data_IF_698380685985
#
_entry.id   IF_698380685985
#
_cell.length_a   1.000
_cell.length_b   1.000
_cell.length_c   1.000
_cell.angle_alpha   90.00
_cell.angle_beta   90.00
_cell.angle_gamma   90.00
#
_symmetry.space_group_name_H-M   'P 1'
#
loop_
_entity.id
_entity.type
_entity.pdbx_description
1 polymer ?
#
# COMPACT_ATOMS: atom_id res chain seq x y z
N UNK A 1 18.33 -6.49 -5.15
CA UNK A 1 16.99 -7.42 -4.51
C UNK A 1 16.69 -6.36 -3.58
N UNK A 2 15.51 -6.11 -3.34
CA UNK A 2 14.83 -5.50 -2.34
C UNK A 2 13.68 -6.44 -1.44
N UNK A 3 13.48 -6.59 -0.38
CA UNK A 3 12.58 -7.21 0.13
C UNK A 3 11.42 -6.11 0.70
N UNK A 4 10.57 -6.61 0.28
CA UNK A 4 9.38 -5.63 0.64
C UNK A 4 7.75 -5.80 1.39
N UNK A 5 7.88 -6.68 2.86
CA UNK A 5 6.23 -6.80 3.00
C UNK A 5 5.84 -6.31 4.23
N UNK A 6 5.22 -5.10 4.58
CA UNK A 6 4.96 -4.15 5.26
C UNK A 6 3.26 -5.02 5.96
N UNK A 7 2.92 -5.96 6.61
CA UNK A 7 1.84 -6.18 7.32
C UNK A 7 1.98 -5.84 8.73
N UNK A 8 1.69 -4.65 9.01
CA UNK A 8 1.64 -4.16 10.50
C UNK A 8 1.53 -5.13 11.08
N UNK A 9 2.32 -5.42 12.58
CA UNK A 9 2.38 -6.08 13.78
C UNK A 9 1.99 -5.29 14.65
N UNK A 10 0.91 -5.24 15.85
CA UNK A 10 0.49 -4.55 16.74
C UNK A 10 1.54 -4.14 17.41
N UNK A 11 1.80 -2.47 17.44
CA UNK A 11 2.82 -2.41 18.82
C UNK A 11 2.38 -2.93 20.07
N UNK A 12 3.66 -2.80 20.78
CA UNK A 12 3.74 -3.23 22.51
C UNK A 12 3.99 -1.82 22.37
N UNK A 13 2.79 -1.55 24.15
CA UNK A 13 2.76 -0.01 24.47
C UNK A 13 3.72 0.05 25.19
N UNK A 14 5.33 0.27 25.27
CA UNK A 14 6.38 -0.06 25.94
C UNK A 14 7.54 0.70 26.58
N UNK A 15 8.13 1.81 24.86
CA UNK A 15 9.00 1.94 25.25
C UNK A 15 8.94 3.69 24.46
N UNK A 16 9.06 4.36 26.01
CA UNK A 16 9.21 6.15 25.51
C UNK A 16 10.69 6.00 25.06
N UNK A 17 11.15 6.67 23.81
CA UNK A 17 12.49 7.12 23.89
C UNK A 17 12.40 7.05 22.53
N UNK A 18 13.06 8.53 22.25
CA UNK A 18 12.89 9.49 20.93
C UNK A 18 14.38 8.65 20.20
N UNK A 19 14.22 7.75 19.27
CA UNK A 19 14.76 7.52 17.99
C UNK A 19 14.09 7.09 17.10
N UNK A 20 14.07 7.88 15.97
CA UNK A 20 12.80 7.51 14.52
C UNK A 20 12.44 6.18 14.65
N UNK A 21 11.36 5.61 15.02
CA UNK A 21 11.01 4.38 14.80
C UNK A 21 11.19 4.11 13.17
N UNK A 22 12.75 3.44 13.14
CA UNK A 22 12.88 2.53 12.09
C UNK A 22 12.12 1.01 11.74
N UNK A 23 11.24 0.80 10.85
CA UNK A 23 10.56 -0.09 10.81
C UNK A 23 11.71 -1.58 10.82
N UNK A 24 11.38 -2.83 11.73
CA UNK A 24 11.92 -3.68 11.45
C UNK A 24 12.04 -4.21 9.81
N UNK A 25 12.91 -4.89 9.69
CA UNK A 25 12.89 -5.25 7.98
C UNK A 25 11.90 -6.70 7.95
N UNK A 26 10.91 -6.55 6.69
CA UNK A 26 10.29 -7.66 6.25
C UNK A 26 11.18 -9.00 7.02
N UNK A 27 10.57 -10.29 7.14
CA UNK A 27 11.34 -11.33 6.93
C UNK A 27 11.42 -11.66 5.31
N UNK A 28 12.39 -12.29 4.97
CA UNK A 28 12.66 -12.80 3.51
C UNK A 28 11.80 -14.22 3.51
N UNK A 29 11.37 -13.96 2.23
CA UNK A 29 10.10 -14.72 1.47
C UNK A 29 11.22 -16.43 1.93
N UNK A 30 10.47 -17.29 2.09
CA UNK A 30 11.18 -18.70 2.34
C UNK A 30 11.98 -19.01 1.01
N UNK A 31 11.71 -18.64 -0.02
CA UNK A 31 12.40 -18.76 -1.80
C UNK A 31 13.45 -17.61 -1.96
N UNK A 32 13.93 -16.69 -0.57
CA UNK A 32 14.77 -15.59 -0.99
C UNK A 32 15.74 -15.99 0.43
N UNK A 33 15.29 -16.63 1.25
CA UNK A 33 16.69 -17.11 2.17
C UNK A 33 18.05 -17.20 1.82
N UNK A 34 17.82 -18.49 0.87
CA UNK A 34 19.35 -18.66 0.56
C UNK A 34 20.34 -17.52 0.30
N UNK A 35 19.64 -15.99 -0.18
CA UNK A 35 20.11 -14.87 -0.63
C UNK A 35 20.99 -14.15 0.40
N UNK A 36 20.15 -15.07 1.95
CA UNK A 36 20.55 -14.32 3.26
C UNK A 36 21.87 -14.15 3.16
N UNK A 37 22.43 -12.66 3.35
CA UNK A 37 24.32 -12.52 3.55
C UNK A 37 24.34 -12.13 2.05
N UNK A 38 23.75 -12.23 0.58
CA UNK A 38 24.17 -11.61 -0.38
C UNK A 38 24.51 -10.15 -0.63
N UNK A 39 25.79 -10.07 -0.70
CA UNK A 39 26.15 -7.99 -1.46
C UNK A 39 24.76 -7.32 -1.85
N UNK A 40 24.26 -8.23 -3.18
CA UNK A 40 23.13 -7.45 -3.45
C UNK A 40 21.84 -8.04 -3.08
N UNK A 41 21.32 -8.33 -1.77
CA UNK A 41 20.08 -8.38 -1.16
C UNK A 41 20.32 -6.91 -0.26
N UNK A 42 19.11 -5.99 -0.30
CA UNK A 42 18.95 -5.17 1.21
C UNK A 42 17.75 -5.59 0.99
N UNK A 43 18.14 -6.23 2.58
CA UNK A 43 16.71 -6.88 3.55
C UNK A 43 15.91 -5.30 3.79
N UNK A 44 16.24 -4.35 4.41
CA UNK A 44 15.78 -3.05 4.76
C UNK A 44 16.07 -1.77 4.00
N UNK A 45 15.34 -1.43 3.02
CA UNK A 45 15.49 -0.25 2.02
C UNK A 45 15.35 1.01 2.97
N UNK A 46 15.11 1.38 4.71
CA UNK A 46 15.14 2.36 5.73
C UNK A 46 16.51 2.68 5.55
N UNK A 47 17.42 1.49 6.25
CA UNK A 47 18.82 1.29 6.87
C UNK A 47 19.59 3.05 6.04
N UNK A 48 19.98 3.61 6.83
CA UNK A 48 20.86 5.08 6.56
C UNK A 48 22.08 4.25 5.01
N UNK A 49 21.58 5.23 3.99
CA UNK A 49 22.71 4.26 2.73
C UNK A 49 22.57 2.92 2.29
N UNK A 50 21.11 2.86 2.55
CA UNK A 50 21.73 1.18 1.94
C UNK A 50 20.99 0.94 0.21
N UNK A 51 20.28 2.12 -0.30
CA UNK A 51 20.38 2.49 -1.58
C UNK A 51 21.52 3.19 -2.14
N UNK A 52 22.45 3.40 -1.46
CA UNK A 52 23.43 4.58 -1.59
C UNK A 52 24.58 3.36 -2.38
N UNK A 53 24.49 1.49 -2.48
CA UNK A 53 25.08 0.93 -2.97
C UNK A 53 24.78 0.60 -4.35
N UNK A 54 23.63 0.86 -4.61
CA UNK A 54 22.44 0.94 -5.82
C UNK A 54 23.59 1.60 -6.57
N UNK A 55 24.37 1.45 -7.73
CA UNK A 55 25.01 1.93 -8.87
C UNK A 55 23.77 2.76 -9.59
N UNK A 56 23.98 3.48 -10.51
CA UNK A 56 22.93 4.11 -11.58
C UNK A 56 22.63 3.41 -12.47
N UNK A 57 23.70 2.27 -12.91
CA UNK A 57 22.71 1.22 -14.07
C UNK A 57 22.59 0.06 -13.60
N UNK A 58 22.50 -0.03 -12.28
CA UNK A 58 22.54 -1.23 -11.64
C UNK A 58 20.65 -2.17 -12.16
N UNK A 59 20.22 -3.27 -12.46
CA UNK A 59 19.66 -3.80 -12.33
C UNK A 59 18.98 -4.19 -11.23
N UNK A 60 17.74 -3.12 -10.80
CA UNK A 60 17.02 -3.69 -9.78
C UNK A 60 16.15 -4.36 -9.85
N UNK A 61 16.15 -6.00 -8.63
CA UNK A 61 14.92 -6.35 -8.43
C UNK A 61 14.10 -6.08 -7.82
N UNK A 62 12.77 -5.84 -7.06
CA UNK A 62 12.30 -5.52 -6.01
C UNK A 62 11.03 -6.55 -5.52
N UNK A 63 10.89 -6.85 -4.30
CA UNK A 63 10.10 -7.99 -4.52
C UNK A 63 8.77 -7.10 -3.37
N UNK A 64 7.49 -7.05 -3.87
CA UNK A 64 6.38 -6.76 -3.69
C UNK A 64 6.46 -5.89 -4.58
N UNK A 65 4.43 -4.72 -4.60
CA UNK A 65 4.46 -3.82 -5.11
C UNK A 65 3.60 -2.66 -4.28
N UNK A 66 3.70 -2.64 -3.30
CA UNK A 66 3.23 -2.23 -2.29
C UNK A 66 3.97 -0.39 -2.24
N UNK A 67 3.38 0.19 -0.87
CA UNK A 67 4.04 1.58 -0.26
C UNK A 67 5.68 1.50 -0.18
N UNK A 68 6.21 0.50 0.12
CA UNK A 68 7.91 0.32 0.20
C UNK A 68 8.07 0.27 -0.86
N UNK A 69 7.78 -0.40 -1.49
CA UNK A 69 8.23 -0.64 -3.16
C UNK A 69 8.27 0.83 -3.64
N UNK A 70 7.13 1.59 -3.83
CA UNK A 70 6.77 2.93 -4.38
C UNK A 70 8.06 4.01 -3.78
N UNK A 71 7.89 4.31 -2.49
CA UNK A 71 9.24 4.71 -2.16
C UNK A 71 10.69 4.74 -2.69
N UNK A 72 11.00 3.07 -2.51
CA UNK A 72 12.27 3.06 -3.41
C UNK A 72 12.09 3.04 -4.71
N UNK A 73 11.03 2.96 -5.21
CA UNK A 73 11.58 3.72 -6.74
C UNK A 73 11.85 5.20 -6.64
N UNK A 74 10.84 6.14 -5.94
CA UNK A 74 10.83 7.08 -6.00
C UNK A 74 12.21 7.66 -5.33
N UNK A 75 13.08 7.07 -4.26
CA UNK A 75 14.55 7.15 -3.79
C UNK A 75 15.42 6.51 -4.76
N UNK A 76 15.25 5.74 -6.02
CA UNK A 76 16.11 5.42 -6.85
C UNK A 76 16.12 6.76 -7.49
N UNK A 77 14.95 7.19 -8.04
CA UNK A 77 14.34 8.30 -8.83
C UNK A 77 15.29 9.27 -8.62
N UNK A 78 15.34 9.73 -7.34
CA UNK A 78 16.10 10.87 -6.56
C UNK A 78 17.41 11.31 -6.92
N UNK A 79 17.96 9.72 -6.91
CA UNK A 79 19.50 9.38 -7.06
C UNK A 79 19.74 9.20 -8.80
N UNK A 80 19.18 9.47 -9.22
CA UNK A 80 18.92 9.90 -10.58
C UNK A 80 19.87 8.10 -11.23
N UNK A 81 19.19 7.25 -10.64
CA UNK A 81 19.12 5.88 -11.20
C UNK A 81 18.37 5.48 -12.80
N UNK A 82 19.63 4.96 -13.38
CA UNK A 82 18.50 5.07 -14.83
C UNK A 82 18.48 3.55 -15.13
N UNK A 83 18.83 2.44 -14.58
CA UNK A 83 18.93 0.95 -14.56
C UNK A 83 17.45 0.58 -14.57
N UNK A 84 17.17 -0.21 -15.24
CA UNK A 84 15.72 -1.24 -15.01
C UNK A 84 15.33 -1.75 -13.83
N UNK A 85 14.22 -1.49 -13.46
CA UNK A 85 13.57 -1.87 -12.36
C UNK A 85 12.51 -3.03 -12.43
N UNK A 86 12.70 -3.92 -11.45
CA UNK A 86 11.73 -4.93 -12.02
C UNK A 86 11.16 -4.95 -10.57
N UNK A 87 9.54 -4.66 -10.60
CA UNK A 87 8.75 -5.22 -9.40
C UNK A 87 8.32 -6.61 -9.31
N UNK A 88 7.80 -7.75 -8.38
CA UNK A 88 7.50 -9.05 -8.61
C UNK A 88 6.45 -8.34 -7.60
N UNK A 89 4.98 -8.49 -8.00
CA UNK A 89 4.19 -8.56 -7.45
C UNK A 89 3.27 -9.89 -7.34
N UNK A 90 3.10 -10.07 -6.43
CA UNK A 90 1.81 -11.35 -5.89
C UNK A 90 0.53 -11.20 -6.72
N UNK A 91 0.06 -9.77 -7.33
CA UNK A 91 -1.24 -9.67 -7.66
C UNK A 91 -1.52 -8.28 -8.62
N UNK A 92 -0.11 -7.98 -9.24
CA UNK A 92 -0.11 -6.92 -10.73
C UNK A 92 -0.82 -5.68 -10.43
N UNK A 93 -1.16 -5.64 -9.25
CA UNK A 93 -1.51 -4.27 -8.16
C UNK A 93 -0.38 -3.28 -8.05
N UNK A 94 -0.67 -2.00 -8.17
CA UNK A 94 0.26 -0.70 -8.04
C UNK A 94 -0.54 0.00 -6.78
N UNK A 95 0.09 0.95 -5.83
CA UNK A 95 -0.74 1.70 -4.66
C UNK A 95 -1.54 2.67 -5.53
N UNK A 96 -2.91 3.10 -5.02
CA UNK A 96 -3.33 4.35 -5.92
C UNK A 96 -2.48 5.46 -5.20
N UNK A 97 -3.00 6.63 -6.04
CA UNK A 97 -2.38 7.74 -5.32
C UNK A 97 -3.55 8.63 -4.64
N UNK A 98 -3.10 9.01 -3.80
CA UNK A 98 -4.30 10.32 -2.91
C UNK A 98 -4.20 11.40 -3.50
N UNK A 99 -5.29 11.94 -2.76
CA UNK A 99 -5.61 13.53 -3.43
C UNK A 99 -4.31 14.21 -3.28
N UNK A 100 -4.46 15.28 -4.01
CA UNK A 100 -3.59 15.92 -4.23
C UNK A 100 -4.48 17.72 -3.71
N UNK A 101 -4.33 18.75 -2.35
CA UNK A 101 -4.64 20.09 -2.27
C UNK A 101 -5.93 20.08 -2.67
N UNK A 102 -6.78 19.22 -1.52
CA UNK A 102 -8.34 18.82 -1.69
C UNK A 102 -8.39 19.81 0.13
N UNK A 103 -9.42 21.01 -0.27
CA UNK A 103 -9.99 21.74 1.06
C UNK A 103 -11.38 20.77 1.06
N UNK A 104 -11.96 20.05 0.35
CA UNK A 104 -13.00 19.45 0.51
C UNK A 104 -13.17 18.24 1.98
N UNK A 105 -14.30 18.27 2.33
CA UNK A 105 -14.37 16.94 3.13
C UNK A 105 -15.68 15.99 3.18
N UNK A 106 -15.71 15.42 3.31
CA UNK A 106 -16.67 14.27 3.44
C UNK A 106 -17.09 14.09 4.91
N UNK A 107 -18.67 13.52 5.38
CA UNK A 107 -18.81 13.67 6.67
C UNK A 107 -19.89 12.18 6.83
N UNK A 108 -19.47 11.53 7.60
CA UNK A 108 -20.06 9.88 7.31
C UNK A 108 -21.33 10.55 8.87
N UNK A 109 -22.80 10.17 7.94
CA UNK A 109 -23.71 10.01 9.31
C UNK A 109 -23.62 8.64 10.17
N UNK A 110 -23.14 9.04 10.89
CA UNK A 110 -22.69 8.10 12.78
C UNK A 110 -24.41 8.02 13.49
N UNK A 111 -25.16 9.09 12.99
CA UNK A 111 -26.41 8.53 13.81
C UNK A 111 -27.16 7.37 13.11
N UNK A 112 -26.18 6.65 12.41
CA UNK A 112 -26.87 5.45 11.79
C UNK A 112 -25.81 4.48 12.37
N UNK A 113 -26.81 3.18 12.61
CA UNK A 113 -26.03 2.09 13.00
C UNK A 113 -24.65 1.62 12.48
N UNK A 114 -24.01 1.52 12.85
CA UNK A 114 -22.53 0.69 12.77
C UNK A 114 -22.72 -0.72 12.22
N UNK A 115 -22.18 -0.89 11.06
CA UNK A 115 -22.27 -2.43 10.62
C UNK A 115 -21.78 -3.81 11.34
N UNK A 116 -22.07 -3.97 11.98
CA UNK A 116 -21.36 -5.45 13.13
C UNK A 116 -20.43 -6.57 12.46
N UNK A 117 -20.09 -6.51 10.63
CA UNK A 117 -19.84 -7.36 10.31
C UNK A 117 -19.15 -6.51 9.00
N UNK A 118 -18.18 -7.75 8.63
CA UNK A 118 -17.29 -6.76 7.57
C UNK A 118 -17.94 -6.76 5.85
N UNK A 119 -18.85 -7.16 5.73
CA UNK A 119 -19.41 -7.55 4.58
C UNK A 119 -20.90 -6.23 4.68
N UNK A 120 -21.19 -5.91 5.95
CA UNK A 120 -21.92 -4.60 6.10
C UNK A 120 -21.05 -3.34 5.90
N UNK A 121 -19.85 -3.48 6.14
CA UNK A 121 -19.09 -2.54 6.27
C UNK A 121 -18.53 -1.95 4.79
N UNK A 122 -18.26 -3.13 4.10
CA UNK A 122 -18.02 -2.81 2.61
C UNK A 122 -19.65 -2.18 1.96
N UNK A 123 -20.86 -2.95 2.32
CA UNK A 123 -21.94 -2.30 1.69
C UNK A 123 -21.95 -1.02 2.63
N UNK A 124 -21.66 -0.70 3.22
CA UNK A 124 -21.74 1.28 3.68
C UNK A 124 -20.63 1.77 2.75
N UNK A 125 -19.81 1.50 2.58
CA UNK A 125 -18.58 1.85 2.04
C UNK A 125 -18.83 2.10 0.63
N UNK A 126 -19.80 1.48 0.25
CA UNK A 126 -20.06 1.39 -1.45
C UNK A 126 -21.36 2.55 -1.75
N UNK A 127 -21.68 2.42 -0.53
CA UNK A 127 -23.21 3.53 -0.50
C UNK A 127 -22.59 4.96 -0.13
N UNK A 128 -21.06 5.15 0.62
CA UNK A 128 -21.00 6.32 1.02
C UNK A 128 -20.17 7.15 -0.20
N UNK A 129 -19.48 5.95 -0.64
CA UNK A 129 -18.85 6.03 -1.87
C UNK A 129 -19.63 7.19 -3.37
N UNK A 130 -20.75 5.47 -3.13
CA UNK A 130 -21.67 6.37 -4.34
C UNK A 130 -22.52 7.67 -3.99
N UNK A 131 -22.51 8.15 -2.83
CA UNK A 131 -23.42 9.88 -2.11
C UNK A 131 -22.36 10.39 -2.64
N UNK A 132 -20.85 10.69 -2.16
CA UNK A 132 -19.77 11.01 -2.33
C UNK A 132 -19.76 11.47 -4.02
N UNK A 133 -19.93 10.58 -4.68
CA UNK A 133 -19.73 10.68 -6.40
C UNK A 133 -20.80 11.41 -7.01
N UNK A 134 -22.06 11.41 -6.26
CA UNK A 134 -22.90 11.98 -6.10
C UNK A 134 -23.09 13.57 -5.90
N UNK A 135 -21.90 14.23 -5.32
CA UNK A 135 -21.72 15.90 -5.19
C UNK A 135 -20.24 15.56 -5.28
N UNK A 136 -20.07 14.94 -6.75
CA UNK A 136 -18.63 15.11 -6.94
C UNK A 136 -17.35 14.94 -6.36
N UNK A 137 -17.34 14.66 -5.29
CA UNK A 137 -16.67 14.43 -3.89
C UNK A 137 -15.55 12.92 -4.53
N UNK A 138 -14.54 13.06 -4.27
CA UNK A 138 -13.44 11.96 -4.77
C UNK A 138 -13.61 11.19 -3.60
N UNK A 139 -14.08 9.81 -3.90
CA UNK A 139 -13.93 8.54 -2.74
C UNK A 139 -12.45 8.60 -1.82
N UNK A 140 -11.71 9.13 -1.76
CA UNK A 140 -10.53 9.15 -1.18
C UNK A 140 -10.85 10.18 0.26
N UNK A 141 -11.78 10.72 0.11
CA UNK A 141 -12.11 11.75 1.65
C UNK A 141 -13.12 10.63 2.44
N UNK A 142 -14.03 10.01 1.49
CA UNK A 142 -14.65 8.70 2.43
C UNK A 142 -13.92 7.49 2.72
N UNK A 143 -12.62 7.00 2.47
CA UNK A 143 -12.20 6.43 3.04
C UNK A 143 -10.98 7.09 3.87
N UNK A 144 -10.92 8.71 3.96
CA UNK A 144 -10.17 8.76 4.87
C UNK A 144 -10.39 8.84 6.00
N UNK A 145 -11.81 9.30 6.42
CA UNK A 145 -12.95 9.50 7.46
C UNK A 145 -13.24 8.20 7.64
N UNK A 146 -13.14 6.86 7.18
CA UNK A 146 -13.38 5.85 7.68
C UNK A 146 -12.40 5.60 8.21
N UNK A 147 -11.24 5.48 7.60
CA UNK A 147 -9.60 5.15 8.09
C UNK A 147 -9.82 5.85 9.71
N UNK A 148 -9.90 7.43 9.85
CA UNK A 148 -9.70 8.35 11.06
C UNK A 148 -10.58 7.79 11.95
N UNK A 149 -11.84 7.01 11.86
CA UNK A 149 -12.17 6.70 13.07
C UNK A 149 -11.96 5.05 13.41
N UNK A 150 -11.52 4.40 12.22
CA UNK A 150 -10.88 2.83 12.39
C UNK A 150 -9.81 3.02 14.00
N UNK A 151 -9.32 4.43 13.06
CA UNK A 151 -8.08 4.39 13.93
C UNK A 151 -8.59 5.05 15.82
N UNK A 152 -9.63 5.95 15.84
CA UNK A 152 -9.74 6.30 17.22
C UNK A 152 -10.65 4.87 18.25
N UNK A 153 -11.47 3.60 16.94
CA UNK A 153 -11.91 2.99 17.98
C UNK A 153 -11.37 1.57 18.57
N UNK A 154 -10.00 2.18 18.66
CA UNK A 154 -8.79 0.84 18.72
C UNK A 154 -9.40 -0.43 19.07
N UNK A 155 -9.09 -1.54 18.30
CA UNK A 155 -9.38 -2.46 19.19
C UNK A 155 -10.35 -3.95 18.65
N UNK A 156 -11.41 -3.51 18.72
CA UNK A 156 -12.74 -4.68 18.49
C UNK A 156 -13.36 -4.32 17.36
N UNK A 157 -13.74 -3.16 16.63
CA UNK A 157 -14.72 -3.09 15.77
C UNK A 157 -14.35 -3.68 14.21
N UNK A 158 -12.71 -3.86 13.54
CA UNK A 158 -12.43 -4.76 12.34
C UNK A 158 -11.99 -5.65 13.10
N UNK A 159 -12.14 -6.69 14.38
CA UNK A 159 -11.26 -7.60 14.68
C UNK A 159 -12.74 -8.66 14.85
N UNK A 160 -13.75 -8.19 13.83
CA UNK A 160 -14.79 -9.68 13.69
C UNK A 160 -14.38 -9.72 11.89
N UNK A 161 -13.24 -9.83 11.28
CA UNK A 161 -13.01 -10.36 10.02
C UNK A 161 -12.03 -11.93 10.49
N UNK A 162 -13.29 -12.28 10.82
CA UNK A 162 -12.86 -13.87 11.44
C UNK A 162 -12.89 -14.90 10.22
N UNK A 163 -13.15 -14.77 9.17
CA UNK A 163 -13.44 -15.43 8.20
C UNK A 163 -12.09 -15.24 7.05
N UNK A 164 -11.38 -17.01 7.09
CA UNK A 164 -9.89 -16.32 6.31
C UNK A 164 -10.01 -15.67 5.04
N UNK A 165 -11.77 -16.32 4.37
CA UNK A 165 -12.03 -15.96 2.98
C UNK A 165 -12.50 -14.64 2.61
N UNK A 166 -12.79 -14.15 3.72
CA UNK A 166 -13.14 -12.71 3.78
C UNK A 166 -11.59 -11.93 3.71
N UNK A 167 -10.90 -12.08 4.36
CA UNK A 167 -9.36 -11.28 4.49
C UNK A 167 -8.73 -12.06 2.58
N UNK A 168 -8.57 -13.11 2.53
CA UNK A 168 -8.49 -13.38 1.28
C UNK A 168 -8.99 -12.60 0.02
N UNK A 169 -10.41 -12.43 0.09
CA UNK A 169 -10.45 -11.80 -1.27
C UNK A 169 -10.78 -10.75 -0.92
N UNK A 170 -10.89 -9.62 0.24
CA UNK A 170 -11.31 -8.42 0.49
C UNK A 170 -10.31 -7.56 0.79
N UNK A 171 -8.87 -7.64 1.58
CA UNK A 171 -8.16 -7.33 1.72
C UNK A 171 -7.22 -6.68 0.79
N UNK A 172 -7.23 -7.33 -0.33
CA UNK A 172 -6.16 -7.29 -1.26
C UNK A 172 -6.73 -5.76 -2.17
N UNK A 173 -7.95 -5.24 -2.39
CA UNK A 173 -8.05 -4.31 -2.88
C UNK A 173 -8.88 -3.45 -2.04
N UNK A 174 -8.93 -3.18 -0.61
CA UNK A 174 -9.30 -3.22 0.36
C UNK A 174 -7.60 -1.86 0.66
N UNK A 175 -6.62 -2.89 1.20
CA UNK A 175 -5.38 -2.70 0.74
C UNK A 175 -5.04 -1.31 -0.55
N UNK A 176 -5.05 -1.55 -1.63
CA UNK A 176 -4.70 -1.15 -3.00
C UNK A 176 -5.14 0.58 -2.46
N UNK A 177 -6.59 0.97 -1.65
CA UNK A 177 -7.07 2.15 -1.99
C UNK A 177 -7.33 3.05 -0.55
N UNK A 178 -7.26 2.13 0.86
CA UNK A 178 -6.55 2.23 2.35
C UNK A 178 -5.00 2.80 1.46
N UNK A 179 -4.07 2.17 1.55
CA UNK A 179 -2.32 2.39 1.66
C UNK A 179 -2.24 3.69 0.36
N UNK A 180 -2.41 4.52 0.39
CA UNK A 180 -2.06 5.69 -1.08
C UNK A 180 -0.94 6.09 -1.05
N UNK A 181 -0.24 6.45 -2.09
CA UNK A 181 0.71 6.67 -2.12
C UNK A 181 0.51 8.30 -2.57
N UNK A 182 1.82 9.09 -1.88
CA UNK A 182 1.94 10.72 -2.59
C UNK A 182 1.81 10.76 -4.06
N UNK A 183 0.71 11.90 -4.26
CA UNK A 183 0.69 12.25 -6.20
C UNK A 183 1.62 12.38 -6.51
N UNK A 184 2.12 12.54 -5.89
CA UNK A 184 4.40 13.28 -7.02
C UNK A 184 4.52 11.87 -7.03
N UNK A 185 5.10 10.67 -5.87
CA UNK A 185 5.19 9.32 -5.55
C UNK A 185 4.89 8.56 -6.80
N UNK A 186 3.22 8.26 -7.02
CA UNK A 186 2.67 8.16 -8.14
C UNK A 186 2.37 8.60 -9.59
N UNK A 187 3.17 9.99 -10.02
CA UNK A 187 3.71 10.64 -10.95
C UNK A 187 4.83 9.64 -11.42
N UNK A 188 5.72 9.77 -10.64
CA UNK A 188 7.17 9.15 -10.74
C UNK A 188 6.77 7.56 -11.42
N UNK A 189 6.03 6.92 -10.83
CA UNK A 189 6.08 6.09 -10.97
C UNK A 189 5.16 5.36 -12.70
N UNK A 190 4.18 6.55 -12.55
CA UNK A 190 3.58 6.13 -14.19
C UNK A 190 4.86 6.80 -14.77
N UNK A 191 5.37 7.54 -14.76
CA UNK A 191 6.92 8.02 -15.77
C UNK A 191 7.43 7.13 -16.21
N UNK A 192 8.18 6.49 -15.05
CA UNK A 192 8.93 4.74 -15.01
C UNK A 192 8.65 3.90 -15.72
N UNK A 193 7.37 3.33 -15.74
CA UNK A 193 6.55 2.88 -16.33
C UNK A 193 6.70 2.66 -17.92
N UNK A 194 5.73 4.02 -18.31
CA UNK A 194 5.59 4.55 -19.45
C UNK A 194 6.91 4.79 -20.33
N UNK A 195 8.31 4.97 -19.35
CA UNK A 195 9.59 4.80 -20.39
C UNK A 195 10.27 3.72 -20.55
N UNK A 196 9.33 2.68 -19.52
CA UNK A 196 9.70 1.07 -19.40
C UNK A 196 11.01 0.51 -18.81
N UNK A 197 11.24 1.71 -18.01
CA UNK A 197 12.25 2.04 -17.36
C UNK A 197 12.01 0.35 -15.43
N UNK A 198 10.54 0.62 -15.51
CA UNK A 198 9.75 -0.08 -14.19
C UNK A 198 9.12 -1.10 -14.99
N UNK A 199 9.03 -2.20 -14.63
CA UNK A 199 8.28 -3.30 -15.32
C UNK A 199 7.65 -4.27 -13.87
N UNK A 200 6.68 -4.36 -14.35
CA UNK A 200 6.07 -5.06 -12.95
C UNK A 200 5.48 -6.59 -13.34
N UNK A 201 5.74 -7.99 -12.49
CA UNK A 201 5.83 -8.70 -12.92
C UNK A 201 5.26 -9.83 -12.13
N UNK A 202 4.42 -10.72 -12.39
CA UNK A 202 3.56 -11.15 -11.57
C UNK A 202 1.86 -10.78 -11.21
N UNK A 203 0.82 -11.67 -11.48
CA UNK A 203 -0.20 -11.49 -11.30
C UNK A 203 -0.78 -12.11 -12.17
N UNK A 204 -0.90 -13.44 -12.36
CA UNK A 204 -1.80 -14.73 -13.01
C UNK A 204 -2.86 -14.44 -12.16
N UNK A 205 -4.41 -14.33 -13.23
CA UNK A 205 -5.48 -14.19 -13.05
C UNK A 205 -5.93 -12.47 -12.41
N UNK A 206 -6.52 -12.15 -13.62
CA UNK A 206 -7.10 -10.58 -13.59
C UNK A 206 -8.80 -11.37 -12.68
N UNK A 207 -8.72 -12.05 -11.78
CA UNK A 207 -10.31 -12.50 -10.94
C UNK A 207 -10.37 -11.08 -10.16
N UNK A 208 -9.53 -10.74 -9.32
CA UNK A 208 -9.54 -9.86 -8.31
C UNK A 208 -9.39 -8.17 -8.97
N UNK A 209 -9.41 -7.79 -10.07
CA UNK A 209 -9.27 -6.49 -10.86
C UNK A 209 -10.57 -5.85 -10.55
N UNK A 210 -11.57 -6.80 -11.54
CA UNK A 210 -13.08 -6.94 -11.68
C UNK A 210 -13.88 -6.58 -10.76
N UNK A 211 -13.65 -7.21 -9.65
CA UNK A 211 -14.80 -6.55 -8.53
C UNK A 211 -14.49 -5.33 -7.82
N UNK A 212 -13.63 -4.66 -8.00
CA UNK A 212 -13.52 -3.19 -6.78
C UNK A 212 -13.79 -2.72 -8.18
N UNK A 213 -13.66 -2.62 -9.05
CA UNK A 213 -13.10 -1.18 -10.30
C UNK A 213 -14.52 -0.67 -9.69
N UNK A 214 -15.24 -1.58 -10.31
CA UNK A 214 -16.97 -0.76 -10.27
C UNK A 214 -17.50 0.03 -8.60
N UNK A 215 -16.89 -0.24 -7.50
CA UNK A 215 -17.03 0.63 -6.41
C UNK A 215 -16.47 2.28 -6.63
N UNK A 216 -16.09 2.26 -7.24
CA UNK A 216 -14.61 3.96 -6.81
C UNK A 216 -14.41 4.01 -8.28
N UNK A 217 -15.31 3.52 -9.67
CA UNK A 217 -15.73 4.50 -10.85
C UNK A 217 -17.42 4.74 -10.83
#
# INVERSE_FOLDING_TARGET
MVCSDHSLRAEDPGRSGGAGHQPSPPDLPALLKPLQGHPGLIANPWQNGALAQVAPDDRVAIIGSGLTMSDVVASLHRQQHRGEITAFSRRGQLPRANLSGSDESYTLDYSQPQPASARGWLHRVRQEVKQAAALNLPWQLVLGMISAVTASVSGRAFHCMSSSVFCTIFAPGWDVHRYRIAPQVSQILNQQQASGQLSLLGGAAGWARKRWETIFS
#
